data_IF_597792930634
#
_entry.id   IF_597792930634
#
_cell.length_a   1.000
_cell.length_b   1.000
_cell.length_c   1.000
_cell.angle_alpha   90.00
_cell.angle_beta   90.00
_cell.angle_gamma   90.00
#
_symmetry.space_group_name_H-M   'P 1'
#
loop_
_entity.id
_entity.type
_entity.pdbx_description
1 polymer ?
#
# COMPACT_ATOMS: atom_id res chain seq x y z
N UNK A 1 -6.77 -12.53 -9.36
CA UNK A 1 -7.45 -12.08 -8.07
C UNK A 1 -8.11 -10.67 -8.26
N UNK A 2 -9.11 -10.33 -7.29
CA UNK A 2 -9.66 -9.31 -7.01
C UNK A 2 -8.97 -7.97 -6.32
N UNK A 3 -8.97 -6.79 -6.51
CA UNK A 3 -7.72 -6.04 -6.05
C UNK A 3 -8.39 -4.63 -6.04
N UNK A 4 -8.26 -3.75 -5.23
CA UNK A 4 -9.09 -2.61 -4.34
C UNK A 4 -7.80 -1.32 -5.04
N UNK A 5 -8.26 -0.46 -5.49
CA UNK A 5 -6.70 0.64 -5.58
C UNK A 5 -7.37 1.71 -5.23
N UNK A 6 -6.96 2.23 -3.70
CA UNK A 6 -7.32 3.18 -3.03
C UNK A 6 -5.75 4.30 -3.35
N UNK A 7 -6.05 5.72 -3.27
CA UNK A 7 -5.47 6.91 -3.90
C UNK A 7 -5.06 6.76 -5.07
N UNK A 8 -6.12 6.11 -6.24
CA UNK A 8 -5.82 6.03 -7.37
C UNK A 8 -5.20 6.45 -8.47
N UNK A 9 -5.48 8.03 -8.39
CA UNK A 9 -4.70 8.70 -9.13
C UNK A 9 -5.71 8.93 -10.48
N UNK A 10 -4.55 8.47 -11.93
CA UNK A 10 -5.21 8.38 -12.89
C UNK A 10 -4.99 6.88 -13.12
N UNK A 11 -4.84 5.75 -12.47
CA UNK A 11 -4.72 4.38 -11.92
C UNK A 11 -3.92 3.74 -12.61
N UNK A 12 -2.38 4.19 -12.49
CA UNK A 12 -1.19 3.38 -12.63
C UNK A 12 -1.11 2.30 -12.40
N UNK A 13 -1.81 1.98 -10.66
CA UNK A 13 -1.91 0.76 -10.28
C UNK A 13 -2.59 -0.42 -11.22
N UNK A 14 -4.11 0.10 -11.42
CA UNK A 14 -5.14 -0.68 -11.73
C UNK A 14 -4.11 -0.62 -13.42
N UNK A 15 -3.78 -0.32 -14.02
CA UNK A 15 -3.11 -0.49 -15.19
C UNK A 15 -1.87 -1.76 -15.09
N UNK A 16 -1.40 -2.08 -14.61
CA UNK A 16 -0.38 -3.31 -14.04
C UNK A 16 -1.12 -4.42 -13.77
N UNK A 17 -1.71 -4.20 -12.97
CA UNK A 17 -2.65 -5.32 -12.14
C UNK A 17 -3.59 -5.83 -13.13
N UNK A 18 -4.62 -5.06 -14.06
CA UNK A 18 -4.96 -5.61 -15.34
C UNK A 18 -4.69 -6.08 -16.10
N UNK A 19 -2.96 -5.58 -16.43
CA UNK A 19 -2.36 -6.53 -17.84
C UNK A 19 -1.62 -7.49 -16.88
N UNK A 20 -1.70 -7.70 -15.97
CA UNK A 20 -1.32 -8.87 -15.31
C UNK A 20 -2.68 -9.85 -15.20
N UNK A 21 -3.74 -9.49 -15.46
CA UNK A 21 -5.13 -10.07 -15.86
C UNK A 21 -5.56 -10.65 -14.40
N UNK A 22 -5.88 -9.31 -13.27
CA UNK A 22 -6.46 -9.15 -12.20
C UNK A 22 -7.41 -8.16 -11.96
N UNK A 23 -8.93 -8.21 -11.61
CA UNK A 23 -10.02 -7.21 -11.55
C UNK A 23 -10.00 -6.62 -10.28
N UNK A 24 -9.95 -5.18 -11.03
CA UNK A 24 -10.63 -3.97 -10.07
C UNK A 24 -12.24 -4.07 -9.52
N UNK A 25 -12.30 -3.90 -8.19
CA UNK A 25 -13.35 -4.01 -7.61
C UNK A 25 -14.05 -2.68 -7.13
N UNK A 26 -13.25 -1.80 -7.35
CA UNK A 26 -13.67 -0.63 -6.69
C UNK A 26 -11.80 0.53 -6.43
N UNK A 27 -12.25 1.71 -6.57
CA UNK A 27 -11.41 2.79 -6.27
C UNK A 27 -11.64 3.66 -5.61
N UNK A 28 -10.42 4.33 -4.93
CA UNK A 28 -10.89 5.38 -4.13
C UNK A 28 -9.94 6.66 -4.59
N UNK A 29 -10.38 8.06 -4.84
CA UNK A 29 -9.34 8.94 -5.59
C UNK A 29 -10.00 10.14 -4.68
N UNK A 30 -9.54 11.18 -3.95
CA UNK A 30 -10.31 12.07 -3.87
C UNK A 30 -9.99 13.31 -4.85
N UNK A 31 -9.32 13.65 -6.09
CA UNK A 31 -9.30 14.60 -6.52
C UNK A 31 -10.23 14.46 -7.71
N UNK A 32 -11.07 14.84 -8.26
CA UNK A 32 -12.24 15.00 -9.13
C UNK A 32 -11.55 14.63 -10.31
N UNK A 33 -10.66 15.79 -10.49
CA UNK A 33 -10.11 15.44 -12.20
C UNK A 33 -9.48 14.25 -12.56
N UNK A 34 -8.59 14.00 -11.38
CA UNK A 34 -8.41 12.53 -11.59
C UNK A 34 -9.16 11.30 -11.80
N UNK A 35 -10.57 11.47 -10.92
CA UNK A 35 -11.15 10.35 -11.16
C UNK A 35 -11.79 10.65 -12.36
N UNK A 36 -12.42 11.79 -13.25
CA UNK A 36 -12.70 11.70 -14.44
C UNK A 36 -11.89 11.17 -15.15
N UNK A 37 -10.19 11.34 -14.74
CA UNK A 37 -9.61 10.56 -15.98
C UNK A 37 -9.16 8.99 -15.67
N UNK A 38 -9.23 8.48 -14.82
CA UNK A 38 -9.89 7.28 -14.44
C UNK A 38 -10.53 6.57 -15.04
N UNK A 39 -11.79 7.75 -14.91
CA UNK A 39 -12.81 6.99 -15.05
C UNK A 39 -13.29 6.69 -17.48
N UNK A 40 -12.30 7.95 -17.57
CA UNK A 40 -12.05 8.09 -19.03
C UNK A 40 -11.32 7.00 -19.21
N UNK A 41 -10.26 6.44 -18.46
CA UNK A 41 -9.60 5.35 -19.16
C UNK A 41 -9.45 3.77 -19.13
N UNK A 42 -10.77 3.78 -18.16
CA UNK A 42 -11.00 2.39 -17.46
C UNK A 42 -12.08 2.41 -17.51
N UNK A 43 -12.85 1.06 -17.58
CA UNK A 43 -14.11 0.91 -17.35
C UNK A 43 -14.41 0.15 -15.81
N UNK A 44 -15.36 1.25 -15.54
CA UNK A 44 -15.79 1.35 -13.90
C UNK A 44 -16.80 1.03 -13.68
N UNK A 45 -17.82 0.55 -14.49
CA UNK A 45 -19.27 -0.12 -14.37
C UNK A 45 -19.44 -1.30 -13.52
N UNK A 46 -20.44 -0.71 -12.61
CA UNK A 46 -20.02 -1.81 -10.98
C UNK A 46 -19.57 -1.99 -9.68
N UNK A 47 -18.27 -1.23 -10.02
CA UNK A 47 -17.13 -0.95 -9.25
C UNK A 47 -17.49 -0.18 -7.66
N UNK A 48 -16.99 0.18 -6.80
CA UNK A 48 -17.22 0.78 -5.90
C UNK A 48 -16.13 1.54 -6.22
N UNK A 49 -16.97 3.36 -6.11
CA UNK A 49 -16.58 4.30 -6.23
C UNK A 49 -16.24 5.04 -4.90
N UNK A 50 -15.13 5.10 -4.21
CA UNK A 50 -15.43 6.06 -3.17
C UNK A 50 -14.53 7.43 -3.58
N UNK A 51 -14.25 8.72 -2.74
CA UNK A 51 -14.03 9.79 -2.78
C UNK A 51 -12.77 10.27 -1.75
N UNK A 52 -13.19 10.61 -0.84
CA UNK A 52 -12.44 10.82 0.06
C UNK A 52 -12.11 9.68 0.86
N UNK A 53 -11.54 8.75 1.41
CA UNK A 53 -11.23 7.41 2.16
C UNK A 53 -11.34 8.14 3.59
N UNK A 54 -11.06 9.14 4.38
CA UNK A 54 -11.69 9.25 5.70
C UNK A 54 -12.67 8.73 5.83
N UNK A 55 -14.11 9.18 5.14
CA UNK A 55 -15.02 9.72 5.25
C UNK A 55 -15.94 8.41 4.75
N UNK A 56 -15.33 7.23 4.00
CA UNK A 56 -15.64 5.90 3.73
C UNK A 56 -16.27 4.96 5.44
N UNK A 57 -17.38 4.69 5.33
CA UNK A 57 -17.51 4.12 6.59
C UNK A 57 -17.25 2.62 6.17
N UNK A 58 -16.97 2.22 7.77
CA UNK A 58 -16.40 0.53 8.07
C UNK A 58 -17.28 -0.15 6.84
N UNK A 59 -18.60 0.07 7.39
CA UNK A 59 -19.96 -1.18 6.37
C UNK A 59 -19.60 -1.23 5.20
N UNK A 60 -19.35 0.25 4.48
CA UNK A 60 -19.18 0.14 3.04
C UNK A 60 -18.04 -0.64 2.56
N UNK A 61 -16.83 -0.29 3.10
CA UNK A 61 -15.40 -1.52 3.07
C UNK A 61 -15.94 -3.21 3.11
N UNK A 62 -16.81 -3.18 4.32
CA UNK A 62 -17.56 -4.41 4.33
C UNK A 62 -18.27 -4.86 3.35
N UNK A 63 -19.03 -4.08 2.64
CA UNK A 63 -19.70 -4.14 1.37
C UNK A 63 -19.11 -4.37 0.03
N UNK A 64 -17.74 -3.90 0.40
CA UNK A 64 -17.11 -4.59 -1.24
C UNK A 64 -17.04 -6.15 -1.11
N UNK A 65 -17.12 -6.41 -0.16
CA UNK A 65 -16.72 -8.11 0.13
C UNK A 65 -15.67 -8.34 -0.04
N UNK A 66 -15.10 -9.75 -0.96
CA UNK A 66 -13.17 -10.02 -1.38
C UNK A 66 -13.08 -9.49 -2.30
N UNK A 67 -11.54 -8.50 -1.81
CA UNK A 67 -10.45 -7.69 -2.14
C UNK A 67 -9.36 -9.31 -1.74
N UNK A 68 -8.46 -9.35 -2.70
CA UNK A 68 -7.66 -10.34 -2.43
C UNK A 68 -5.99 -9.52 -2.50
N UNK A 69 -6.06 -8.12 -3.11
CA UNK A 69 -5.31 -6.91 -3.31
C UNK A 69 -5.85 -5.91 -3.18
N UNK A 70 -4.97 -4.93 -1.86
CA UNK A 70 -5.32 -3.62 -1.69
C UNK A 70 -3.55 -2.96 -2.60
N UNK A 71 -3.79 -2.00 -3.45
CA UNK A 71 -3.11 -1.32 -4.00
C UNK A 71 -3.24 0.01 -3.41
N UNK A 72 -2.17 0.88 -3.37
CA UNK A 72 -2.48 2.24 -2.94
C UNK A 72 -0.74 3.44 -2.73
N UNK A 73 -0.92 4.71 -3.49
CA UNK A 73 0.15 5.37 -3.49
C UNK A 73 -0.05 6.31 -2.22
N UNK A 74 0.00 6.16 -1.41
CA UNK A 74 -0.21 7.28 -0.07
C UNK A 74 0.73 8.14 -0.36
N UNK A 75 0.30 9.11 0.11
CA UNK A 75 1.61 10.19 0.32
C UNK A 75 1.81 10.20 1.54
N UNK A 76 3.36 10.77 1.49
CA UNK A 76 4.28 10.88 2.49
C UNK A 76 3.63 11.86 3.44
N UNK A 77 3.45 12.00 4.63
CA UNK A 77 2.78 12.55 5.53
C UNK A 77 3.77 12.71 7.11
N UNK A 78 3.81 13.34 7.62
CA UNK A 78 4.70 13.31 9.29
C UNK A 78 3.55 12.55 10.21
N UNK A 79 3.88 11.89 11.01
CA UNK A 79 2.96 10.71 11.85
C UNK A 79 3.16 12.04 12.79
N UNK A 80 1.96 12.40 13.76
CA UNK A 80 2.77 13.31 14.70
C UNK A 80 2.80 12.43 15.71
N UNK A 81 4.03 12.82 16.64
CA UNK A 81 5.00 11.91 17.43
C UNK A 81 3.60 11.89 18.94
N UNK A 82 2.63 12.23 18.83
CA UNK A 82 1.79 12.54 20.03
C UNK A 82 0.88 10.44 20.58
N UNK A 83 1.48 9.46 19.29
CA UNK A 83 0.29 8.71 19.20
C UNK A 83 1.85 7.11 19.84
N UNK A 84 3.15 7.51 20.28
CA UNK A 84 4.63 6.86 20.28
C UNK A 84 3.43 5.47 21.18
N UNK A 85 2.92 5.81 22.26
CA UNK A 85 2.56 4.76 23.49
C UNK A 85 0.83 4.67 23.30
N UNK A 86 0.22 4.57 22.25
CA UNK A 86 -1.47 4.64 22.21
C UNK A 86 -1.87 3.66 21.66
N UNK A 87 -0.81 3.04 20.38
CA UNK A 87 -1.37 1.55 19.64
C UNK A 87 -2.22 2.38 18.41
N UNK A 88 -2.16 1.49 17.44
CA UNK A 88 -3.48 1.64 16.08
C UNK A 88 -4.10 2.57 16.60
N UNK A 89 -5.04 2.50 17.84
CA UNK A 89 -6.41 3.96 17.64
C UNK A 89 -5.89 5.23 17.83
N UNK A 90 -4.65 5.51 18.14
CA UNK A 90 -4.66 7.01 18.27
C UNK A 90 -3.58 7.77 17.14
N UNK A 91 -3.49 6.80 15.88
CA UNK A 91 -2.61 7.29 15.34
C UNK A 91 -4.07 7.46 13.78
N UNK A 92 -5.27 7.70 14.16
CA UNK A 92 -6.27 7.90 13.10
C UNK A 92 -6.02 9.25 12.82
N UNK A 93 -5.89 9.44 11.83
CA UNK A 93 -5.56 10.72 10.93
C UNK A 93 -4.52 10.87 9.70
N UNK A 94 -3.48 10.07 9.65
CA UNK A 94 -2.69 9.93 8.07
C UNK A 94 -3.11 8.50 7.67
N UNK A 95 -2.97 9.25 5.91
CA UNK A 95 -3.63 8.23 5.09
C UNK A 95 -3.06 6.98 4.99
N UNK A 96 -2.02 6.40 5.42
CA UNK A 96 -1.83 5.32 5.76
C UNK A 96 -2.50 4.49 6.47
N UNK A 97 -2.71 4.77 7.78
CA UNK A 97 -3.98 4.47 8.55
C UNK A 97 -5.44 4.05 8.08
N UNK A 98 -5.67 4.90 6.98
CA UNK A 98 -6.77 4.49 6.32
C UNK A 98 -6.47 3.06 5.42
N UNK A 99 -5.42 3.06 4.81
CA UNK A 99 -4.85 1.62 4.22
C UNK A 99 -5.40 1.06 5.27
N UNK A 100 -4.26 0.50 6.69
CA UNK A 100 -4.49 -0.14 7.37
C UNK A 100 -5.85 -0.64 8.24
N UNK A 101 -6.46 0.49 7.92
CA UNK A 101 -7.96 0.35 8.46
C UNK A 101 -8.86 -0.19 7.24
N UNK A 102 -8.77 0.03 5.95
CA UNK A 102 -9.24 -1.27 5.11
C UNK A 102 -8.72 -2.67 5.35
N UNK A 103 -7.55 -2.65 5.01
CA UNK A 103 -7.06 -4.36 5.24
C UNK A 103 -7.33 -4.39 6.45
N UNK A 104 -7.53 -4.06 7.80
CA UNK A 104 -7.98 -4.80 8.75
C UNK A 104 -9.38 -5.63 8.69
N UNK A 105 -10.34 -4.80 8.11
CA UNK A 105 -11.78 -4.93 7.42
C UNK A 105 -11.80 -6.13 6.41
N UNK A 106 -11.24 -6.46 5.42
CA UNK A 106 -11.42 -6.59 3.96
C UNK A 106 -10.03 -7.98 3.94
N UNK A 107 -9.05 -8.04 4.65
CA UNK A 107 -8.36 -8.91 5.23
C UNK A 107 -7.60 -9.25 3.73
N UNK A 108 -6.96 -8.80 2.95
CA UNK A 108 -6.85 -9.23 1.71
C UNK A 108 -5.20 -9.93 1.90
N UNK A 109 -5.56 -10.93 0.87
CA UNK A 109 -3.83 -11.47 0.76
C UNK A 109 -2.72 -10.72 0.78
N UNK A 110 -2.78 -9.43 -0.23
CA UNK A 110 -1.60 -8.96 -0.24
C UNK A 110 -2.01 -7.31 -0.38
N UNK A 111 -1.15 -6.65 0.35
CA UNK A 111 -0.73 -4.98 0.24
C UNK A 111 0.44 -4.57 -0.95
N UNK A 112 0.10 -3.75 -1.89
CA UNK A 112 0.96 -3.32 -2.92
C UNK A 112 0.91 -1.87 -2.58
N UNK A 113 1.60 -0.93 -2.17
CA UNK A 113 1.53 -0.10 -1.60
C UNK A 113 3.20 0.38 -2.40
N UNK A 114 3.06 1.78 -2.68
CA UNK A 114 4.04 2.64 -3.06
C UNK A 114 4.19 4.17 -2.56
N UNK A 115 5.42 4.66 -2.31
CA UNK A 115 6.00 6.07 -1.57
C UNK A 115 6.87 6.56 -2.17
N UNK A 116 7.13 7.99 -2.41
CA UNK A 116 8.30 8.42 -2.54
C UNK A 116 9.26 7.88 -1.63
N UNK A 117 11.05 7.43 -2.58
CA UNK A 117 12.16 7.16 -1.04
C UNK A 117 12.47 7.75 0.51
N UNK A 118 11.87 9.17 -0.10
CA UNK A 118 11.97 9.92 1.50
C UNK A 118 11.24 9.10 2.55
N UNK A 119 10.35 8.39 2.35
CA UNK A 119 9.58 7.42 3.02
C UNK A 119 10.93 6.75 4.30
N UNK A 120 11.50 6.01 3.34
CA UNK A 120 13.04 5.32 4.12
C UNK A 120 13.66 5.94 5.64
N UNK A 121 13.57 7.40 5.22
CA UNK A 121 14.79 8.28 5.69
C UNK A 121 13.33 9.18 6.52
N UNK A 122 12.33 9.63 6.22
CA UNK A 122 11.66 10.41 7.16
C UNK A 122 11.38 10.15 8.23
N UNK A 123 11.84 11.43 9.15
CA UNK A 123 11.62 11.25 10.05
C UNK A 123 12.74 10.55 11.55
N UNK A 124 13.99 10.17 10.85
CA UNK A 124 14.96 9.47 11.39
C UNK A 124 14.78 8.06 11.12
N UNK A 125 14.14 7.64 10.01
CA UNK A 125 13.19 6.46 9.47
C UNK A 125 12.45 6.03 10.36
N UNK A 126 11.96 6.74 11.52
CA UNK A 126 10.50 6.69 12.53
C UNK A 126 9.34 6.13 11.94
N UNK A 127 9.23 6.94 10.61
CA UNK A 127 7.97 6.81 9.66
C UNK A 127 7.81 5.63 9.08
N UNK A 128 9.12 5.04 8.64
CA UNK A 128 8.92 3.88 7.97
C UNK A 128 8.72 2.61 9.07
N UNK A 129 9.44 2.76 10.00
CA UNK A 129 9.27 1.72 11.14
C UNK A 129 7.86 1.73 11.61
N UNK A 130 7.15 2.70 11.89
CA UNK A 130 5.50 2.97 12.69
C UNK A 130 5.14 2.05 11.22
N UNK A 131 4.77 2.28 10.02
CA UNK A 131 4.44 1.73 9.17
C UNK A 131 4.83 0.28 8.75
N UNK A 132 5.90 -0.11 9.61
CA UNK A 132 6.07 -1.97 9.31
C UNK A 132 5.43 -2.65 11.05
N UNK A 133 5.60 -1.62 11.49
CA UNK A 133 5.04 -1.96 13.00
C UNK A 133 3.25 -1.87 12.79
N UNK A 134 2.56 -1.28 12.13
CA UNK A 134 1.53 -1.35 11.80
C UNK A 134 0.68 -2.46 11.40
N UNK A 135 1.84 -2.71 10.13
CA UNK A 135 1.47 -4.04 9.29
C UNK A 135 1.58 -5.32 10.28
N UNK A 136 2.66 -5.84 10.76
CA UNK A 136 2.82 -6.38 11.77
C UNK A 136 2.01 -6.99 12.56
N UNK A 137 1.41 -5.58 13.36
CA UNK A 137 0.55 -5.81 14.28
C UNK A 137 -0.93 -6.48 13.40
N UNK A 138 -1.03 -5.62 12.08
CA UNK A 138 -2.44 -6.18 11.34
C UNK A 138 -1.97 -7.72 10.79
N UNK A 139 -1.04 -8.46 11.10
CA UNK A 139 -0.45 -9.75 10.65
C UNK A 139 0.29 -10.16 9.23
N UNK A 140 0.82 -9.13 8.68
CA UNK A 140 1.62 -8.95 7.36
C UNK A 140 2.77 -8.69 7.66
N UNK A 141 3.51 -9.49 6.81
CA UNK A 141 4.89 -9.94 6.62
C UNK A 141 5.12 -8.91 5.47
N UNK A 142 6.78 -8.09 5.57
CA UNK A 142 6.31 -6.80 4.75
C UNK A 142 8.00 -7.10 4.09
N UNK A 143 8.03 -7.28 2.84
CA UNK A 143 9.20 -6.57 1.87
C UNK A 143 9.37 -5.51 1.16
N UNK A 144 10.48 -4.73 0.93
CA UNK A 144 10.35 -3.64 0.07
C UNK A 144 11.37 -3.22 -0.81
N UNK A 145 11.13 -3.17 -2.01
CA UNK A 145 12.44 -2.65 -3.25
C UNK A 145 12.22 -1.01 -3.40
N UNK A 146 13.53 -0.84 -3.69
CA UNK A 146 13.68 1.06 -4.64
C UNK A 146 13.56 0.53 -5.72
N UNK A 147 12.68 0.91 -6.73
CA UNK A 147 12.29 0.93 -8.48
C UNK A 147 12.75 2.64 -8.70
N UNK A 148 13.73 2.60 -9.78
CA UNK A 148 13.21 3.90 -10.56
C UNK A 148 12.96 3.84 -12.33
N UNK A 149 11.99 4.16 -12.44
CA UNK A 149 10.80 4.17 -13.64
C UNK A 149 12.10 4.53 -15.26
N UNK A 150 13.11 4.92 -14.94
CA UNK A 150 14.33 4.74 -15.89
C UNK A 150 14.40 3.31 -16.39
N UNK A 151 14.67 2.47 -15.57
CA UNK A 151 15.16 1.01 -15.81
C UNK A 151 14.04 0.50 -16.21
N UNK A 152 12.93 0.63 -16.54
CA UNK A 152 11.86 0.05 -17.22
C UNK A 152 11.09 0.23 -18.51
N UNK A 153 12.37 1.46 -19.03
CA UNK A 153 11.83 1.63 -20.30
C UNK A 153 10.98 2.96 -20.37
N UNK A 154 11.18 3.65 -19.21
CA UNK A 154 10.43 5.12 -19.07
C UNK A 154 11.67 6.29 -19.28
N UNK A 155 11.97 7.45 -19.67
CA UNK A 155 12.85 7.97 -19.61
C UNK A 155 12.52 9.46 -18.77
N UNK A 156 12.56 8.81 -17.76
CA UNK A 156 12.00 9.65 -16.20
C UNK A 156 13.22 8.72 -15.68
N UNK A 157 13.71 10.02 -14.55
CA UNK A 157 14.27 9.17 -13.40
C UNK A 157 13.43 9.67 -12.17
N UNK A 158 12.83 8.53 -11.56
CA UNK A 158 11.18 8.65 -11.01
C UNK A 158 12.13 7.50 -9.80
N UNK A 159 12.47 7.86 -8.88
CA UNK A 159 13.07 6.50 -8.12
C UNK A 159 11.48 6.18 -6.92
N UNK A 160 11.21 5.19 -6.49
CA UNK A 160 9.59 4.89 -5.51
C UNK A 160 10.20 3.87 -4.84
N UNK A 161 10.02 3.42 -3.45
CA UNK A 161 9.86 2.54 -2.71
C UNK A 161 8.68 1.72 -2.90
N UNK A 162 8.23 0.41 -3.28
CA UNK A 162 7.29 -0.40 -3.63
C UNK A 162 7.31 -1.34 -1.83
N UNK A 163 6.49 -1.00 -1.35
CA UNK A 163 6.31 -2.32 -0.32
C UNK A 163 4.95 -3.23 -0.65
N UNK A 164 5.52 -4.45 -0.27
CA UNK A 164 4.27 -6.05 -0.23
C UNK A 164 4.45 -6.08 1.27
N UNK A 165 2.74 -6.87 1.43
CA UNK A 165 2.41 -6.91 2.83
C UNK A 165 1.90 -8.63 2.09
N UNK A 166 2.20 -9.06 2.97
CA UNK A 166 2.17 -10.58 3.02
C UNK A 166 0.97 -10.99 3.87
N UNK A 167 -0.34 -11.28 3.82
CA UNK A 167 -0.92 -11.86 4.53
C UNK A 167 -0.52 -13.39 5.59
N UNK A 168 -0.11 -13.17 6.86
CA UNK A 168 0.12 -14.55 7.21
C UNK A 168 -0.75 -15.79 7.08
N UNK A 169 -0.37 -16.81 7.29
CA UNK A 169 -1.05 -17.68 7.17
C UNK A 169 -1.77 -17.88 5.75
N UNK A 170 -2.18 -16.88 4.39
CA UNK A 170 -2.73 -17.17 3.48
C UNK A 170 -1.85 -17.71 2.26
N UNK A 171 -0.60 -17.92 2.81
CA UNK A 171 0.51 -18.60 1.63
C UNK A 171 1.10 -17.40 0.60
N UNK A 172 2.23 -17.47 0.28
CA UNK A 172 2.36 -16.58 -0.34
C UNK A 172 4.31 -16.98 -0.25
N UNK A 173 5.05 -16.76 -1.34
CA UNK A 173 6.38 -16.71 -1.42
C UNK A 173 6.80 -14.86 -1.80
N UNK A 174 8.05 -14.85 -1.01
CA UNK A 174 8.99 -13.45 -1.39
C UNK A 174 9.13 -12.98 -2.63
N UNK A 175 8.29 -11.31 -3.00
CA UNK A 175 8.49 -11.08 -4.47
C UNK A 175 9.95 -10.61 -4.71
N UNK A 176 10.47 -9.88 -3.80
CA UNK A 176 12.03 -9.07 -4.40
C UNK A 176 12.74 -9.78 -3.67
N UNK A 177 13.89 -10.12 -4.38
CA UNK A 177 14.12 -9.08 -4.90
C UNK A 177 13.70 -8.95 -6.79
N UNK A 178 13.74 -7.75 -7.57
CA UNK A 178 13.06 -8.24 -9.09
C UNK A 178 13.62 -7.23 -10.11
N UNK A 179 14.02 -8.71 -11.01
CA UNK A 179 14.68 -7.80 -12.11
C UNK A 179 16.16 -7.23 -12.09
N UNK A 180 17.25 -7.41 -11.25
CA UNK A 180 18.92 -7.29 -11.29
C UNK A 180 18.84 -5.69 -10.34
N UNK A 181 18.07 -4.68 -9.97
CA UNK A 181 18.24 -3.48 -9.59
C UNK A 181 18.90 -3.65 -7.74
N UNK A 182 20.17 -3.28 -8.04
CA UNK A 182 20.85 -3.02 -6.58
C UNK A 182 20.10 -1.93 -6.01
N UNK A 183 19.36 -2.03 -5.68
CA UNK A 183 18.97 -0.72 -4.54
C UNK A 183 18.30 -1.23 -4.08
N UNK A 184 18.43 -0.70 -2.38
CA UNK A 184 17.83 -0.60 -0.93
C UNK A 184 16.59 -2.02 -0.95
N UNK A 185 16.65 -3.16 -1.06
CA UNK A 185 15.93 -4.22 -0.42
C UNK A 185 15.90 -4.62 1.08
N UNK A 186 14.21 -5.02 1.39
CA UNK A 186 14.51 -4.36 3.03
C UNK A 186 13.17 -5.99 3.09
N UNK A 187 13.08 -6.90 3.95
CA UNK A 187 12.15 -7.27 4.47
C UNK A 187 11.86 -7.71 6.28
N UNK A 188 10.68 -7.33 6.40
CA UNK A 188 10.07 -7.66 7.93
C UNK A 188 9.58 -9.12 8.28
N UNK A 189 9.77 -9.90 8.69
CA UNK A 189 8.91 -11.13 9.16
C UNK A 189 8.81 -11.00 10.02
N UNK A 190 7.22 -11.14 10.71
CA UNK A 190 6.64 -11.17 12.20
C UNK A 190 7.14 -12.63 12.40
N UNK A 191 8.19 -12.23 13.71
CA UNK A 191 8.72 -13.57 14.43
C UNK A 191 7.48 -13.27 15.62
N UNK A 192 6.99 -14.94 16.41
CA UNK A 192 5.96 -14.96 17.41
C UNK A 192 6.90 -14.92 18.75
N UNK A 193 8.05 -13.56 18.84
CA UNK A 193 8.99 -13.31 19.73
C UNK A 193 9.54 -11.90 19.10
N UNK A 194 8.98 -10.51 20.05
CA UNK A 194 9.47 -9.08 19.86
C UNK A 194 11.29 -9.25 19.42
N UNK A 195 11.17 -9.41 18.27
CA UNK A 195 12.36 -8.63 17.54
C UNK A 195 12.37 -8.52 16.50
N UNK A 196 12.20 -7.18 15.96
CA UNK A 196 12.24 -6.90 14.83
C UNK A 196 13.82 -6.76 14.09
N UNK A 197 14.48 -7.39 13.16
CA UNK A 197 15.34 -7.52 12.69
C UNK A 197 15.15 -7.31 11.05
N UNK A 198 15.06 -5.53 11.17
CA UNK A 198 15.76 -5.38 9.80
C UNK A 198 17.05 -5.32 9.43
N UNK A 199 17.28 -6.05 8.25
CA UNK A 199 18.68 -6.51 7.59
C UNK A 199 18.35 -5.48 6.47
N UNK A 200 19.36 -4.82 6.75
CA UNK A 200 20.30 -3.93 5.49
C UNK A 200 21.11 -4.42 4.70
N UNK A 201 20.92 -4.87 3.29
CA UNK A 201 21.96 -4.91 2.69
C UNK A 201 22.10 -4.40 1.58
#
# INVERSE_FOLDING_TARGET
MKFLDLFAGIGGFRLGMERAGHECVGFCEIDQFARKSYKAIHNTEGEFEFHDITAVADESIRGIGRADVICGGFPCQAFSIAGKRAGFEDTRGTLFFEIARFASILRPKYLFLENVTGLLNHDNGNTFETILGALDELGYDAEWQVFNSKNFGVPQNRERVFIIGHLRGAGGRAIFPFGGVDKEIGSLQGQSTNTITARYG
#
